data_IF_104347459948
#
_entry.id   IF_104347459948
#
_cell.length_a   1.000
_cell.length_b   1.000
_cell.length_c   1.000
_cell.angle_alpha   90.00
_cell.angle_beta   90.00
_cell.angle_gamma   90.00
#
_symmetry.space_group_name_H-M   'P 1'
#
loop_
_entity.id
_entity.type
_entity.pdbx_description
1 polymer ?
#
# COMPACT_ATOMS: atom_id res chain seq x y z
N UNK A 1 21.12 -44.08 -23.02
CA UNK A 1 20.07 -43.57 -22.80
C UNK A 1 20.69 -42.42 -21.21
N UNK A 2 21.44 -41.15 -21.82
CA UNK A 2 22.20 -40.74 -20.74
C UNK A 2 22.59 -39.33 -21.34
N UNK A 3 22.82 -38.71 -22.15
CA UNK A 3 23.20 -37.37 -22.75
C UNK A 3 21.96 -36.27 -22.38
N UNK A 4 20.53 -36.80 -23.11
CA UNK A 4 19.52 -35.77 -22.89
C UNK A 4 19.08 -35.99 -21.56
N UNK A 5 19.15 -36.63 -20.73
CA UNK A 5 17.93 -36.46 -19.21
C UNK A 5 19.03 -35.69 -18.44
N UNK A 6 20.75 -35.50 -18.76
CA UNK A 6 21.36 -34.79 -17.66
C UNK A 6 21.13 -33.50 -18.60
N UNK A 7 21.06 -33.12 -19.22
CA UNK A 7 20.80 -31.90 -19.83
C UNK A 7 19.24 -31.08 -19.66
N UNK A 8 18.46 -32.17 -19.53
CA UNK A 8 17.06 -31.44 -19.19
C UNK A 8 16.98 -31.50 -17.78
N UNK A 9 17.66 -32.15 -17.16
CA UNK A 9 17.62 -32.20 -15.23
C UNK A 9 18.66 -30.71 -15.01
N UNK A 10 19.59 -30.37 -15.62
CA UNK A 10 20.33 -29.37 -15.32
C UNK A 10 19.53 -27.85 -16.03
N UNK A 11 18.69 -27.96 -16.90
CA UNK A 11 18.28 -26.67 -16.96
C UNK A 11 16.66 -26.62 -16.29
N UNK A 12 16.26 -28.08 -15.60
CA UNK A 12 15.19 -28.54 -14.43
C UNK A 12 15.64 -26.96 -13.33
N UNK A 13 17.11 -27.72 -12.73
CA UNK A 13 17.71 -27.33 -11.67
C UNK A 13 17.61 -25.69 -11.53
N UNK A 14 17.97 -25.06 -12.87
CA UNK A 14 18.40 -24.07 -13.28
C UNK A 14 17.16 -22.84 -13.01
N UNK A 15 16.18 -23.44 -13.68
CA UNK A 15 15.02 -22.51 -13.56
C UNK A 15 14.17 -22.87 -12.14
N UNK A 16 14.30 -23.79 -11.50
CA UNK A 16 14.24 -23.80 -9.70
C UNK A 16 15.04 -22.96 -9.25
N UNK A 17 16.01 -23.14 -9.63
CA UNK A 17 17.25 -22.03 -9.12
C UNK A 17 16.56 -20.66 -9.07
N UNK A 18 16.38 -20.07 -10.09
CA UNK A 18 16.06 -18.78 -10.74
C UNK A 18 14.65 -18.57 -9.92
N UNK A 19 13.93 -19.16 -9.70
CA UNK A 19 12.61 -19.09 -9.22
C UNK A 19 12.74 -18.87 -7.63
N UNK A 20 13.59 -19.72 -6.90
CA UNK A 20 13.32 -19.98 -5.41
C UNK A 20 14.62 -18.39 -5.53
N UNK A 21 15.57 -18.00 -5.71
CA UNK A 21 16.49 -17.08 -5.73
C UNK A 21 15.25 -15.71 -6.02
N UNK A 22 14.55 -15.82 -6.99
CA UNK A 22 13.39 -14.48 -7.13
C UNK A 22 12.26 -14.67 -5.93
N UNK A 23 12.13 -15.81 -5.47
CA UNK A 23 11.08 -15.69 -4.20
C UNK A 23 11.78 -15.04 -3.06
N UNK A 24 13.06 -15.52 -2.83
CA UNK A 24 13.77 -15.08 -1.54
C UNK A 24 14.02 -13.42 -2.02
N UNK A 25 14.12 -13.06 -2.96
CA UNK A 25 14.16 -11.52 -3.36
C UNK A 25 13.25 -10.68 -2.60
N UNK A 26 11.83 -10.64 -3.46
CA UNK A 26 10.54 -10.64 -3.34
C UNK A 26 10.23 -10.93 -1.64
N UNK A 27 10.50 -12.19 -1.20
CA UNK A 27 10.28 -12.38 0.48
C UNK A 27 11.12 -11.47 1.08
N UNK A 28 12.35 -11.37 0.96
CA UNK A 28 13.81 -10.03 1.48
C UNK A 28 13.25 -8.55 1.15
N UNK A 29 12.47 -8.44 0.37
CA UNK A 29 12.02 -6.81 -0.33
C UNK A 29 11.02 -6.36 1.11
N UNK A 30 10.08 -7.37 0.79
CA UNK A 30 8.80 -7.49 1.74
C UNK A 30 9.05 -7.21 3.38
N UNK A 31 10.11 -8.20 4.17
CA UNK A 31 10.49 -7.98 5.32
C UNK A 31 11.32 -6.22 5.61
N UNK A 32 11.91 -6.18 4.30
CA UNK A 32 12.63 -5.38 4.78
C UNK A 32 11.90 -3.93 4.94
N UNK A 33 10.76 -3.79 3.69
CA UNK A 33 9.69 -2.99 3.43
C UNK A 33 8.48 -2.60 4.82
N UNK A 34 7.68 -3.87 5.52
CA UNK A 34 6.99 -3.66 7.04
C UNK A 34 8.37 -3.64 8.09
N UNK A 35 9.57 -3.90 8.34
CA UNK A 35 10.11 -3.91 9.09
C UNK A 35 10.94 -2.33 8.94
N UNK A 36 10.67 -1.53 7.47
CA UNK A 36 11.26 -0.14 7.68
C UNK A 36 10.16 0.76 8.29
N UNK A 37 8.57 0.71 8.14
CA UNK A 37 7.77 1.32 8.28
C UNK A 37 7.97 0.98 10.48
N UNK A 38 7.63 -0.41 10.64
CA UNK A 38 8.02 -0.67 12.16
C UNK A 38 9.18 0.50 13.08
N UNK A 39 10.84 0.13 12.28
CA UNK A 39 11.49 0.93 12.59
C UNK A 39 11.55 2.04 12.80
N UNK A 40 10.41 2.83 11.69
CA UNK A 40 10.43 4.14 11.74
C UNK A 40 9.68 4.52 12.43
N UNK A 41 8.82 3.66 13.25
CA UNK A 41 7.34 3.95 14.03
C UNK A 41 8.20 4.05 15.61
N UNK A 42 8.76 2.98 15.77
CA UNK A 42 9.28 2.82 16.90
C UNK A 42 10.56 4.06 17.25
N UNK A 43 11.28 4.67 15.96
CA UNK A 43 11.81 5.98 15.98
C UNK A 43 11.64 6.98 16.12
N UNK A 44 9.93 7.22 16.36
CA UNK A 44 9.71 8.22 16.71
C UNK A 44 8.69 7.98 17.71
N UNK A 45 8.90 7.27 18.56
CA UNK A 45 7.85 7.06 20.05
C UNK A 45 6.19 6.13 19.63
N UNK A 46 6.11 5.84 18.21
CA UNK A 46 5.40 4.61 17.90
C UNK A 46 5.83 3.41 18.86
N UNK A 47 4.55 2.14 19.28
CA UNK A 47 4.45 1.09 19.59
C UNK A 47 3.75 -0.03 18.51
N UNK A 48 5.07 -0.77 18.15
CA UNK A 48 4.62 -1.99 17.23
C UNK A 48 3.93 -3.03 17.45
N UNK A 49 2.45 -2.96 17.07
CA UNK A 49 1.56 -4.20 17.91
C UNK A 49 1.58 -4.86 16.47
N UNK A 50 1.85 -5.27 15.65
CA UNK A 50 1.90 -6.70 14.80
C UNK A 50 3.36 -6.22 13.45
N UNK A 51 3.46 -7.04 12.72
CA UNK A 51 4.19 -7.44 11.77
C UNK A 51 3.91 -8.57 10.77
N UNK A 52 3.20 -8.20 9.44
CA UNK A 52 2.91 -9.68 8.57
C UNK A 52 3.80 -9.12 7.43
N UNK A 53 5.05 -9.80 7.27
CA UNK A 53 5.89 -8.96 5.78
C UNK A 53 5.79 -10.81 4.87
N UNK A 54 4.84 -11.89 4.57
CA UNK A 54 4.54 -13.31 4.11
C UNK A 54 4.62 -12.43 2.72
N UNK A 55 5.06 -13.29 1.91
CA UNK A 55 4.87 -13.13 0.37
C UNK A 55 3.58 -13.64 0.18
N UNK A 56 2.73 -14.55 0.56
CA UNK A 56 1.79 -15.23 0.67
C UNK A 56 0.26 -14.70 1.24
N UNK A 57 0.28 -13.40 2.41
CA UNK A 57 -0.45 -12.77 2.87
C UNK A 57 -1.08 -11.91 1.96
N UNK A 58 -2.59 -12.01 2.17
CA UNK A 58 -3.32 -11.33 1.40
C UNK A 58 -2.69 -9.29 1.15
N UNK A 59 -2.37 -9.13 2.71
CA UNK A 59 -1.59 -7.72 2.35
C UNK A 59 -1.02 -7.94 3.36
N UNK A 60 0.47 -7.82 3.02
CA UNK A 60 1.91 -7.66 4.21
C UNK A 60 1.61 -6.42 4.48
N UNK A 61 2.13 -5.83 6.11
CA UNK A 61 1.06 -4.88 6.41
C UNK A 61 2.56 -4.58 8.01
N UNK A 62 2.80 -3.41 8.52
CA UNK A 62 3.07 -3.24 9.50
C UNK A 62 1.71 -2.31 10.34
N UNK A 63 1.72 -3.06 11.83
CA UNK A 63 0.51 -2.67 12.30
C UNK A 63 1.60 -2.00 13.52
N UNK A 64 1.16 -0.22 14.29
CA UNK A 64 1.95 0.31 15.21
C UNK A 64 0.53 1.54 15.70
N UNK A 65 0.77 1.78 16.75
CA UNK A 65 0.06 2.71 17.15
C UNK A 65 1.24 4.28 18.19
N UNK A 66 0.62 5.40 17.83
CA UNK A 66 1.15 6.31 18.21
C UNK A 66 0.70 7.06 19.40
N UNK A 67 1.50 7.49 20.02
CA UNK A 67 1.28 8.79 20.89
C UNK A 67 0.88 9.98 19.96
N UNK A 68 1.24 11.16 20.20
CA UNK A 68 1.25 12.40 19.76
C UNK A 68 2.80 12.56 18.99
N UNK A 69 2.09 12.19 17.46
CA UNK A 69 3.59 12.55 16.37
C UNK A 69 2.71 13.46 15.57
N UNK A 70 4.27 14.30 15.07
CA UNK A 70 3.72 15.32 14.26
C UNK A 70 3.32 14.50 12.17
N UNK A 71 3.01 15.69 11.55
CA UNK A 71 3.01 14.99 10.25
C UNK A 71 4.04 14.74 9.89
N UNK A 72 5.03 15.76 9.84
CA UNK A 72 6.86 15.08 9.53
C UNK A 72 6.75 13.87 9.64
N UNK A 73 6.51 13.60 11.22
CA UNK A 73 6.99 12.45 11.70
C UNK A 73 5.93 10.97 10.79
N UNK A 74 5.05 11.01 11.08
CA UNK A 74 4.02 10.21 9.66
C UNK A 74 4.40 9.92 8.34
N UNK A 75 4.99 11.12 7.90
CA UNK A 75 5.07 10.92 6.61
C UNK A 75 6.62 10.31 6.08
N UNK A 76 7.06 10.25 7.50
CA UNK A 76 8.97 9.44 7.54
C UNK A 76 8.44 7.83 7.85
N UNK A 77 7.85 7.76 8.59
CA UNK A 77 7.30 6.37 8.90
C UNK A 77 6.73 6.03 7.73
N UNK A 78 5.32 6.70 7.11
CA UNK A 78 4.85 5.76 4.95
C UNK A 78 6.33 5.68 4.86
N UNK A 79 7.09 6.59 4.18
CA UNK A 79 8.29 6.60 3.50
C UNK A 79 9.50 5.51 4.05
N UNK A 80 9.32 4.74 4.92
CA UNK A 80 10.57 4.03 5.42
C UNK A 80 10.37 2.55 4.78
N UNK A 81 8.93 2.18 4.68
CA UNK A 81 9.34 1.06 3.86
C UNK A 81 9.54 0.59 2.71
N UNK A 82 9.61 2.02 2.08
CA UNK A 82 10.35 2.03 1.02
C UNK A 82 12.26 2.21 0.53
N UNK A 83 12.15 2.97 1.63
CA UNK A 83 14.03 3.46 1.94
C UNK A 83 14.42 2.55 2.46
N UNK A 84 13.86 1.62 3.26
CA UNK A 84 14.98 0.60 3.90
C UNK A 84 15.38 -0.30 2.95
N UNK A 85 14.58 -1.05 2.32
CA UNK A 85 14.86 -1.75 0.79
C UNK A 85 15.83 -1.31 -0.15
N UNK A 86 15.47 0.38 -0.09
CA UNK A 86 16.56 0.55 -1.27
C UNK A 86 17.72 1.26 -0.80
N UNK A 87 17.70 1.55 0.59
CA UNK A 87 19.14 1.95 1.44
C UNK A 87 20.19 0.66 1.71
N UNK A 88 19.23 -1.05 2.03
CA UNK A 88 20.15 -2.20 1.96
C UNK A 88 20.08 -2.46 0.50
N UNK A 89 19.92 -2.46 -0.65
CA UNK A 89 19.91 -2.67 -2.13
C UNK A 89 21.53 -2.17 -2.34
N UNK A 90 21.05 -0.43 -2.21
CA UNK A 90 22.47 0.34 -2.52
C UNK A 90 23.35 -0.01 -1.89
N UNK A 91 23.57 -0.35 -0.67
CA UNK A 91 24.70 -0.86 0.77
C UNK A 91 25.04 -1.90 0.30
N UNK A 92 24.39 -3.10 -0.44
CA UNK A 92 24.50 -4.10 -0.64
C UNK A 92 25.19 -4.24 -2.34
N UNK A 93 25.46 -3.32 -3.15
CA UNK A 93 25.53 -2.72 -4.28
C UNK A 93 27.26 -2.43 -3.93
N UNK A 94 27.65 -1.08 -3.34
CA UNK A 94 28.68 -0.81 -2.84
C UNK A 94 29.56 -1.79 -2.06
N UNK A 95 29.11 -2.39 -0.84
CA UNK A 95 30.04 -2.96 0.42
C UNK A 95 30.37 -4.07 -0.52
N UNK A 96 29.30 -5.10 -1.33
CA UNK A 96 29.90 -6.29 -1.43
C UNK A 96 30.88 -6.14 -2.98
N UNK A 97 31.92 -6.99 -3.00
CA UNK A 97 33.05 -6.70 -4.14
C UNK A 97 32.71 -7.06 -5.49
N UNK A 98 33.10 -6.00 -6.33
CA UNK A 98 32.79 -5.67 -7.61
C UNK A 98 32.68 -7.03 -8.67
N UNK A 99 33.28 -8.15 -8.33
CA UNK A 99 33.61 -9.51 -9.16
C UNK A 99 32.93 -10.71 -7.73
N UNK A 100 32.14 -11.30 -8.09
CA UNK A 100 31.39 -12.44 -7.32
C UNK A 100 30.91 -13.11 -8.15
N UNK A 101 31.07 -14.26 -7.91
CA UNK A 101 30.50 -15.53 -8.50
C UNK A 101 29.19 -14.95 -9.14
N UNK A 102 29.07 -15.76 -10.29
CA UNK A 102 27.95 -15.44 -10.91
C UNK A 102 26.55 -15.96 -10.28
N UNK A 103 26.21 -16.64 -9.42
CA UNK A 103 25.34 -16.94 -8.46
C UNK A 103 24.90 -15.75 -7.67
N UNK A 104 26.03 -15.17 -6.84
CA UNK A 104 25.57 -14.51 -5.82
C UNK A 104 25.96 -12.73 -6.65
N UNK A 105 26.28 -13.23 -7.39
CA UNK A 105 25.88 -11.40 -8.58
C UNK A 105 24.51 -11.50 -9.01
N UNK A 106 23.80 -12.30 -9.38
CA UNK A 106 22.29 -12.33 -9.54
C UNK A 106 21.84 -11.68 -8.19
N UNK A 107 21.91 -12.49 -7.30
CA UNK A 107 21.03 -12.35 -6.22
C UNK A 107 21.59 -10.30 -5.65
N UNK A 108 22.71 -10.20 -6.08
CA UNK A 108 23.08 -8.74 -5.26
C UNK A 108 22.22 -7.64 -6.31
N UNK A 109 22.36 -7.85 -7.78
CA UNK A 109 22.33 -7.29 -8.74
C UNK A 109 20.20 -7.10 -8.67
N UNK A 110 19.78 -8.30 -8.63
CA UNK A 110 18.13 -9.20 -8.58
C UNK A 110 17.59 -8.24 -7.67
N UNK A 111 18.51 -8.02 -6.59
CA UNK A 111 17.31 -7.67 -5.21
C UNK A 111 17.56 -5.90 -5.04
N UNK A 112 18.66 -5.60 -5.99
CA UNK A 112 19.27 -4.07 -6.03
C UNK A 112 18.23 -3.45 -7.19
N UNK A 113 17.87 -4.35 -7.63
CA UNK A 113 16.84 -3.97 -9.13
C UNK A 113 15.34 -3.65 -8.47
N UNK A 114 14.71 -4.97 -8.08
CA UNK A 114 13.86 -5.17 -6.57
C UNK A 114 13.48 -3.60 -6.02
N UNK A 115 14.48 -3.82 -5.06
CA UNK A 115 14.71 -2.51 -4.32
C UNK A 115 14.37 -1.21 -5.35
N UNK A 116 14.89 -0.65 -6.04
CA UNK A 116 14.69 0.06 -7.11
C UNK A 116 13.28 0.44 -8.14
N UNK A 117 12.85 -1.02 -8.04
CA UNK A 117 11.48 -1.18 -8.61
C UNK A 117 10.39 -0.53 -7.81
N UNK A 118 10.56 -0.90 -6.34
CA UNK A 118 9.80 -0.24 -5.23
C UNK A 118 9.53 1.35 -5.44
N UNK A 119 10.13 1.97 -6.41
CA UNK A 119 9.79 3.17 -6.65
C UNK A 119 9.31 3.67 -8.17
N UNK A 120 8.85 2.73 -8.44
CA UNK A 120 7.67 2.92 -9.25
C UNK A 120 6.22 2.94 -9.24
N UNK A 121 5.60 3.03 -7.96
CA UNK A 121 4.27 3.84 -7.92
C UNK A 121 4.92 5.05 -6.87
N UNK A 122 5.84 5.50 -6.99
CA UNK A 122 6.83 6.84 -6.62
C UNK A 122 6.11 7.86 -7.47
N UNK A 123 6.50 6.91 -8.81
CA UNK A 123 6.42 8.00 -10.06
C UNK A 123 4.89 8.15 -10.87
N UNK A 124 4.71 7.25 -10.28
CA UNK A 124 2.63 7.11 -10.64
C UNK A 124 1.42 7.20 -10.18
N UNK A 125 1.70 7.23 -8.89
CA UNK A 125 0.67 7.07 -7.68
C UNK A 125 -0.24 8.72 -7.76
N UNK A 126 1.08 9.31 -7.35
CA UNK A 126 0.97 11.08 -7.09
C UNK A 126 0.04 11.50 -8.17
N UNK A 127 -0.04 11.05 -9.34
CA UNK A 127 -0.75 11.69 -10.43
C UNK A 127 -2.27 11.84 -10.39
N UNK A 128 -2.89 10.66 -10.21
CA UNK A 128 -3.83 10.31 -9.53
C UNK A 128 -4.69 11.01 -8.44
N UNK A 129 -3.83 11.86 -7.55
CA UNK A 129 -4.01 12.54 -6.78
C UNK A 129 -4.60 14.14 -7.22
N UNK A 130 -4.05 14.38 -8.06
CA UNK A 130 -4.47 15.95 -8.35
C UNK A 130 -5.78 15.92 -9.81
N UNK A 131 -6.34 14.18 -9.60
CA UNK A 131 -8.00 14.15 -10.27
C UNK A 131 -8.81 13.77 -9.18
N UNK A 132 -8.21 13.58 -7.89
CA UNK A 132 -9.27 13.50 -6.91
C UNK A 132 -9.15 12.18 -6.37
N UNK A 133 -8.28 11.51 -6.96
CA UNK A 133 -8.15 9.87 -6.34
C UNK A 133 -6.89 9.70 -5.80
N UNK A 134 -7.18 9.06 -4.62
CA UNK A 134 -6.08 8.86 -3.55
C UNK A 134 -6.70 6.81 -3.48
N UNK A 135 -5.52 6.31 -4.06
CA UNK A 135 -5.25 4.68 -3.69
C UNK A 135 -4.74 4.65 -2.76
N UNK A 136 -5.28 3.38 -1.63
CA UNK A 136 -4.59 3.07 -0.04
C UNK A 136 -2.91 3.20 -0.67
N UNK A 137 -1.94 3.34 -0.46
CA UNK A 137 -0.69 3.32 -0.78
C UNK A 137 0.32 4.22 -0.10
N UNK A 138 1.48 3.85 -0.27
CA UNK A 138 2.06 4.31 0.99
C UNK A 138 2.77 5.91 0.07
N UNK A 139 3.00 5.51 -0.92
CA UNK A 139 3.14 6.82 -1.89
C UNK A 139 2.33 8.26 -2.07
N UNK A 140 1.02 7.38 -1.66
CA UNK A 140 -0.68 8.42 -1.65
C UNK A 140 0.05 9.40 0.24
N UNK A 141 -0.21 8.01 0.62
CA UNK A 141 -0.05 8.55 2.41
C UNK A 141 1.06 9.71 2.54
N UNK A 142 1.79 8.99 1.89
CA UNK A 142 3.31 10.17 2.16
C UNK A 142 3.03 11.60 1.41
N UNK A 143 2.71 11.91 0.65
CA UNK A 143 2.39 12.83 -0.28
C UNK A 143 1.47 13.68 0.40
N UNK A 144 -0.29 13.02 0.95
CA UNK A 144 -0.89 13.64 1.62
C UNK A 144 -0.51 13.82 3.40
N UNK A 145 0.32 13.65 3.91
CA UNK A 145 1.20 13.67 5.36
C UNK A 145 2.50 14.40 4.98
N UNK A 146 3.17 14.27 3.90
CA UNK A 146 4.54 15.57 3.90
C UNK A 146 4.19 16.49 3.31
N UNK A 147 3.07 17.03 2.83
CA UNK A 147 2.51 18.30 2.22
C UNK A 147 2.98 18.61 1.17
N UNK A 148 3.59 17.30 0.41
CA UNK A 148 4.64 17.58 -0.69
C UNK A 148 3.60 18.41 -2.26
N UNK A 149 4.20 18.92 -3.20
CA UNK A 149 3.23 18.58 -4.10
C UNK A 149 3.86 17.35 -4.57
N UNK A 150 2.15 16.73 -5.40
CA UNK A 150 2.98 15.11 -6.14
C UNK A 150 3.92 15.44 -7.36
N UNK A 151 4.14 16.50 -7.75
CA UNK A 151 5.08 16.61 -9.01
C UNK A 151 6.73 16.57 -8.08
N UNK A 152 6.49 17.26 -6.85
CA UNK A 152 8.10 16.95 -6.38
C UNK A 152 8.55 15.91 -5.98
N UNK A 153 7.34 15.37 -5.32
CA UNK A 153 7.57 13.53 -5.18
C UNK A 153 8.20 12.61 -6.02
N UNK A 154 7.30 12.63 -7.34
CA UNK A 154 7.68 12.26 -8.61
C UNK A 154 8.71 12.93 -8.82
N UNK A 155 9.56 13.97 -8.59
CA UNK A 155 10.87 14.34 -9.35
C UNK A 155 12.50 13.55 -8.64
N UNK A 156 11.48 13.62 -7.34
CA UNK A 156 12.61 12.92 -6.36
C UNK A 156 12.40 11.20 -6.16
N UNK A 157 11.83 10.84 -6.84
CA UNK A 157 11.61 9.23 -6.77
C UNK A 157 12.20 9.25 -8.36
N UNK A 158 12.18 9.96 -9.41
CA UNK A 158 12.63 9.64 -10.41
C UNK A 158 14.32 10.04 -10.40
N UNK A 159 15.06 11.34 -9.37
CA UNK A 159 15.94 10.82 -9.17
C UNK A 159 16.88 10.06 -8.91
N UNK A 160 16.23 9.56 -7.80
CA UNK A 160 16.66 8.20 -7.01
C UNK A 160 16.58 7.27 -7.58
N UNK A 161 15.88 6.74 -8.79
CA UNK A 161 15.55 5.87 -9.54
C UNK A 161 16.56 5.54 -10.75
N UNK A 162 16.99 6.89 -11.21
CA UNK A 162 18.27 7.25 -11.93
C UNK A 162 18.96 6.94 -11.72
N UNK A 163 19.58 7.82 -10.45
CA UNK A 163 20.90 7.41 -9.81
C UNK A 163 21.50 6.44 -9.04
N UNK A 164 20.14 5.45 -8.88
CA UNK A 164 20.14 4.41 -8.07
C UNK A 164 20.98 3.17 -9.53
N UNK A 165 20.20 3.35 -10.61
CA UNK A 165 20.04 2.71 -12.00
C UNK A 165 21.78 3.19 -12.21
N UNK A 166 22.19 4.66 -12.19
CA UNK A 166 23.20 4.84 -12.94
C UNK A 166 24.49 4.07 -11.96
N UNK A 167 23.97 3.84 -10.84
CA UNK A 167 25.34 3.29 -9.76
C UNK A 167 25.76 2.21 -10.14
N UNK A 168 24.43 1.23 -9.74
CA UNK A 168 24.16 -0.07 -10.42
C UNK A 168 24.92 -0.40 -11.75
N UNK A 169 24.97 0.67 -12.34
CA UNK A 169 25.20 0.39 -14.15
C UNK A 169 26.92 0.49 -13.96
N UNK A 170 27.69 1.36 -13.29
CA UNK A 170 28.92 1.81 -12.72
C UNK A 170 29.28 0.72 -12.05
N UNK A 171 28.97 0.29 -11.21
CA UNK A 171 29.19 -0.71 -10.06
C UNK A 171 29.32 -2.08 -10.77
N UNK A 172 28.39 -2.63 -11.74
CA UNK A 172 28.36 -4.03 -12.78
C UNK A 172 29.73 -3.22 -13.70
N UNK A 173 30.27 -2.22 -13.88
CA UNK A 173 31.44 -1.53 -15.37
C UNK A 173 30.62 -1.40 -16.82
N UNK A 174 30.13 -1.37 -16.64
CA UNK A 174 28.66 -0.95 -17.91
C UNK A 174 28.77 -2.17 -18.73
N UNK A 175 29.41 -1.84 -20.06
CA UNK A 175 28.93 -2.56 -21.16
C UNK A 175 29.37 -3.99 -21.19
N UNK A 176 30.99 -3.54 -20.53
CA UNK A 176 31.47 -4.62 -20.47
C UNK A 176 32.26 -5.60 -19.54
N UNK A 177 31.21 -4.96 -18.17
CA UNK A 177 30.76 -5.73 -17.60
C UNK A 177 29.41 -6.77 -17.65
N UNK A 178 28.57 -6.36 -18.09
CA UNK A 178 27.21 -7.28 -18.92
C UNK A 178 28.16 -8.03 -19.70
N UNK A 179 28.87 -7.91 -20.46
CA UNK A 179 29.41 -8.66 -21.66
C UNK A 179 29.91 -9.93 -20.63
N UNK A 180 30.72 -9.48 -19.70
CA UNK A 180 31.49 -10.71 -18.95
C UNK A 180 30.69 -11.36 -18.05
N UNK A 181 29.73 -10.79 -17.90
CA UNK A 181 28.70 -11.64 -17.06
C UNK A 181 28.01 -12.39 -17.61
N UNK A 182 27.77 -12.16 -19.03
CA UNK A 182 27.13 -13.38 -20.45
C UNK A 182 28.43 -14.30 -20.75
N UNK A 183 30.03 -13.48 -20.94
CA UNK A 183 30.33 -14.61 -20.93
C UNK A 183 31.15 -15.96 -19.60
N UNK A 184 31.03 -15.24 -18.63
CA UNK A 184 31.08 -15.94 -17.23
C UNK A 184 29.73 -17.58 -16.83
N UNK A 185 28.84 -16.81 -18.00
CA UNK A 185 27.59 -18.03 -18.06
C UNK A 185 28.03 -19.16 -18.70
N UNK A 186 29.41 -19.65 -19.08
CA UNK A 186 29.41 -20.59 -20.28
C UNK A 186 29.34 -22.37 -19.26
N UNK A 187 29.59 -22.45 -18.15
CA UNK A 187 29.67 -22.79 -17.67
C UNK A 187 28.61 -23.79 -16.42
N UNK A 188 27.70 -22.60 -16.21
CA UNK A 188 26.19 -22.68 -15.33
C UNK A 188 25.24 -22.42 -15.57
N UNK A 189 24.96 -22.32 -17.00
CA UNK A 189 23.55 -21.62 -17.61
C UNK A 189 23.44 -21.62 -19.06
N UNK A 190 23.43 -22.63 -19.80
CA UNK A 190 23.08 -23.16 -20.81
C UNK A 190 20.86 -22.57 -21.05
N UNK A 191 20.92 -21.48 -21.27
CA UNK A 191 19.98 -20.95 -21.11
C UNK A 191 19.77 -20.16 -22.71
N UNK A 192 18.84 -20.98 -22.92
CA UNK A 192 18.88 -20.72 -24.75
C UNK A 192 17.75 -19.28 -25.18
N UNK A 193 18.39 -19.01 -26.12
CA UNK A 193 17.51 -17.65 -26.23
C UNK A 193 15.68 -17.78 -26.46
N UNK A 194 14.74 -18.95 -26.61
CA UNK A 194 14.37 -19.43 -25.88
C UNK A 194 13.51 -19.90 -24.70
N UNK A 195 14.58 -19.69 -23.94
CA UNK A 195 14.68 -19.66 -22.43
C UNK A 195 14.36 -18.55 -21.43
N UNK A 196 15.20 -17.12 -22.31
CA UNK A 196 15.24 -16.15 -21.90
C UNK A 196 13.77 -15.99 -22.58
N UNK A 197 13.12 -16.36 -23.67
CA UNK A 197 12.34 -15.80 -24.35
C UNK A 197 10.97 -16.27 -23.52
N UNK A 198 10.94 -17.41 -23.19
CA UNK A 198 10.16 -17.78 -21.86
C UNK A 198 10.10 -17.35 -20.80
N UNK A 199 11.17 -16.92 -20.21
CA UNK A 199 11.48 -15.71 -18.53
C UNK A 199 11.19 -14.69 -18.99
N UNK A 200 11.26 -13.96 -20.33
CA UNK A 200 11.04 -12.66 -19.91
C UNK A 200 9.40 -13.10 -20.74
N UNK A 201 8.74 -13.85 -21.01
CA UNK A 201 6.75 -13.97 -21.78
C UNK A 201 6.86 -14.23 -20.43
N UNK A 202 7.20 -14.51 -19.50
CA UNK A 202 6.82 -15.37 -18.17
C UNK A 202 6.50 -13.78 -17.24
N UNK A 203 7.38 -13.27 -17.20
CA UNK A 203 7.86 -11.91 -16.76
C UNK A 203 6.61 -10.44 -17.55
N UNK A 204 6.68 -10.85 -18.69
CA UNK A 204 5.47 -9.86 -19.16
C UNK A 204 4.09 -10.59 -19.20
N UNK A 205 3.83 -11.52 -18.96
CA UNK A 205 2.61 -12.52 -18.61
C UNK A 205 2.23 -11.87 -17.12
N UNK A 206 3.16 -11.97 -16.26
CA UNK A 206 3.09 -11.13 -14.71
C UNK A 206 3.11 -10.31 -14.80
N UNK A 207 3.76 -9.32 -15.78
CA UNK A 207 3.39 -7.76 -15.91
C UNK A 207 2.46 -7.57 -16.37
N UNK A 208 1.70 -8.41 -17.41
CA UNK A 208 0.55 -7.99 -17.66
C UNK A 208 -0.50 -8.26 -17.03
N UNK A 209 -0.41 -9.72 -16.13
CA UNK A 209 -1.24 -9.76 -15.19
C UNK A 209 -1.34 -8.57 -14.31
N UNK A 210 -0.38 -8.46 -14.09
CA UNK A 210 -0.16 -7.06 -12.54
C UNK A 210 -0.65 -6.14 -13.57
N UNK A 211 -0.84 -5.59 -14.60
CA UNK A 211 -1.55 -4.72 -15.38
C UNK A 211 -2.80 -4.69 -15.30
N UNK A 212 -3.31 -6.22 -15.72
CA UNK A 212 -4.67 -6.42 -15.91
C UNK A 212 -5.05 -6.74 -14.56
N UNK A 213 -4.42 -7.18 -13.81
CA UNK A 213 -5.11 -7.41 -11.66
C UNK A 213 -5.15 -5.78 -11.48
N UNK A 214 -4.20 -4.93 -11.89
CA UNK A 214 -4.43 -3.58 -11.87
C UNK A 214 -5.54 -2.97 -12.49
N UNK A 215 -5.78 -2.84 -13.99
CA UNK A 215 -6.63 -2.63 -14.54
C UNK A 215 -8.12 -3.12 -14.06
N UNK A 216 -8.31 -4.56 -13.78
CA UNK A 216 -9.62 -4.91 -13.05
C UNK A 216 -10.06 -4.58 -11.83
N UNK A 217 -8.66 -4.28 -10.71
CA UNK A 217 -8.72 -3.24 -9.56
C UNK A 217 -9.25 -1.98 -9.81
N UNK A 218 -8.85 -1.82 -11.14
CA UNK A 218 -8.43 -0.14 -11.24
C UNK A 218 -10.60 0.05 -11.62
N UNK A 219 -10.75 -0.74 -12.89
CA UNK A 219 -12.51 -0.68 -13.22
C UNK A 219 -13.27 -1.09 -11.92
N UNK A 220 -13.11 -2.03 -10.41
CA UNK A 220 -13.87 -2.24 -9.09
C UNK A 220 -13.23 -1.14 -8.63
N UNK A 221 -12.88 0.06 -8.99
CA UNK A 221 -12.52 1.08 -8.25
C UNK A 221 -12.79 2.53 -9.09
N UNK A 222 -13.51 2.82 -9.39
CA UNK A 222 -14.28 3.80 -9.95
C UNK A 222 -15.11 4.41 -8.28
N UNK A 223 -14.43 5.58 -7.56
CA UNK A 223 -14.85 6.75 -6.80
C UNK A 223 -13.97 7.06 -5.94
N UNK A 224 -12.74 7.82 -6.90
CA UNK A 224 -12.35 9.32 -5.87
C UNK A 224 -11.85 9.31 -4.47
N UNK A 225 -10.37 9.53 -4.08
CA UNK A 225 -10.07 10.23 -3.25
C UNK A 225 -9.62 11.80 -3.18
N UNK A 226 -10.24 13.17 -3.07
CA UNK A 226 -10.01 14.46 -3.37
C UNK A 226 -9.43 14.37 -1.35
N UNK A 227 -9.49 15.80 -0.99
CA UNK A 227 -7.93 15.77 -0.19
C UNK A 227 -7.96 15.56 1.29
N UNK A 228 -6.88 15.99 2.01
CA UNK A 228 -6.53 15.20 3.67
C UNK A 228 -7.31 16.12 4.63
N UNK A 229 -8.37 17.08 4.50
CA UNK A 229 -9.20 17.34 4.64
C UNK A 229 -10.40 17.42 3.70
N UNK A 230 -11.59 16.00 3.92
CA UNK A 230 -12.17 16.34 3.24
C UNK A 230 -13.44 17.46 3.77
N UNK A 231 -13.60 18.51 2.51
CA UNK A 231 -14.37 18.96 3.25
C UNK A 231 -15.98 18.38 3.21
N UNK A 232 -16.60 18.79 4.28
CA UNK A 232 -18.49 18.44 3.88
C UNK A 232 -18.62 18.17 2.34
N UNK A 233 -19.41 17.40 1.89
CA UNK A 233 -19.41 17.03 0.22
C UNK A 233 -20.31 18.14 -0.09
N UNK A 234 -19.85 18.99 -0.99
CA UNK A 234 -21.04 20.19 -1.55
C UNK A 234 -22.61 19.80 -0.96
N UNK A 235 -22.87 20.99 -0.45
CA UNK A 235 -24.23 20.76 -0.28
C UNK A 235 -24.66 20.12 1.15
N UNK A 236 -24.09 19.24 1.72
CA UNK A 236 -24.04 18.53 2.76
C UNK A 236 -23.56 19.41 3.94
N UNK A 237 -24.71 19.28 5.37
CA UNK A 237 -24.80 20.33 6.08
C UNK A 237 -23.47 18.97 7.20
N UNK A 238 -22.72 19.30 7.81
CA UNK A 238 -22.48 18.50 9.22
C UNK A 238 -23.76 17.80 10.26
N UNK A 239 -23.64 16.57 10.64
CA UNK A 239 -24.12 15.93 11.77
C UNK A 239 -23.65 16.00 12.77
N UNK A 240 -22.30 15.25 12.64
CA UNK A 240 -21.74 15.46 13.88
C UNK A 240 -20.11 14.94 13.61
N UNK A 241 -19.36 15.11 14.61
CA UNK A 241 -17.68 15.13 14.60
C UNK A 241 -17.49 14.55 16.17
N UNK A 242 -17.24 13.17 16.28
CA UNK A 242 -16.76 12.47 17.09
C UNK A 242 -15.41 12.28 17.57
N UNK A 243 -14.50 12.49 18.71
CA UNK A 243 -13.44 11.93 19.05
C UNK A 243 -13.19 10.72 19.82
N UNK A 244 -13.12 9.71 19.63
CA UNK A 244 -13.36 8.92 20.51
C UNK A 244 -11.87 8.31 21.28
N UNK A 245 -11.98 7.95 22.85
CA UNK A 245 -10.69 8.17 23.36
C UNK A 245 -10.62 6.48 23.89
N UNK A 246 -11.23 5.31 23.51
CA UNK A 246 -10.95 4.19 24.35
C UNK A 246 -11.92 4.78 25.46
N UNK A 247 -13.24 5.43 25.62
CA UNK A 247 -14.28 4.82 27.01
C UNK A 247 -15.16 4.52 25.47
N UNK A 248 -16.44 3.80 26.62
CA UNK A 248 -17.61 3.49 26.23
C UNK A 248 -18.20 4.63 25.99
N UNK A 249 -19.03 4.37 25.03
CA UNK A 249 -19.81 6.13 24.15
C UNK A 249 -20.72 5.09 23.23
N UNK A 250 -22.15 5.80 24.21
CA UNK A 250 -23.19 5.80 23.34
C UNK A 250 -24.15 6.81 22.75
N UNK A 251 -23.97 7.73 22.05
CA UNK A 251 -24.74 8.44 21.42
C UNK A 251 -25.92 8.45 20.64
N UNK A 252 -26.71 9.55 20.80
CA UNK A 252 -27.91 9.55 19.73
C UNK A 252 -27.94 11.00 18.90
N UNK A 253 -27.46 10.75 17.66
CA UNK A 253 -27.52 12.42 16.87
C UNK A 253 -29.07 12.30 15.83
N UNK A 254 -29.65 13.55 16.15
CA UNK A 254 -31.42 13.55 15.82
C UNK A 254 -30.68 14.55 14.21
N UNK A 255 -31.58 13.61 13.01
CA UNK A 255 -31.63 14.28 11.44
C UNK A 255 -33.01 14.89 11.59
N UNK A 256 -32.95 15.83 10.37
CA UNK A 256 -33.93 16.55 10.22
C UNK A 256 -35.52 15.64 10.24
N UNK A 257 -36.11 16.90 9.78
CA UNK A 257 -37.87 16.35 9.31
C UNK A 257 -37.51 15.89 7.78
N UNK A 258 -37.53 14.82 6.78
CA UNK A 258 -37.43 14.77 5.34
C UNK A 258 -39.08 14.66 4.77
N UNK A 259 -39.07 16.04 3.93
CA UNK A 259 -40.68 15.59 2.94
C UNK A 259 -40.53 14.52 1.86
N UNK A 260 -40.44 13.36 2.83
CA UNK A 260 -40.51 12.51 1.25
C UNK A 260 -39.55 11.58 0.71
N UNK A 261 -38.50 12.80 1.34
CA UNK A 261 -37.32 12.89 0.13
C UNK A 261 -36.16 11.79 0.32
N UNK A 262 -35.26 11.44 -0.23
CA UNK A 262 -33.85 11.22 -0.09
C UNK A 262 -33.24 11.46 0.47
N UNK A 263 -32.99 11.35 1.95
CA UNK A 263 -31.73 11.55 2.84
C UNK A 263 -30.35 10.82 2.21
N UNK A 264 -29.24 11.63 2.33
CA UNK A 264 -27.51 11.10 2.06
C UNK A 264 -27.38 11.05 3.36
N UNK A 265 -26.64 10.33 3.75
CA UNK A 265 -25.75 10.21 4.68
C UNK A 265 -24.55 9.70 4.78
N UNK A 266 -23.20 10.66 4.88
CA UNK A 266 -21.70 10.24 4.90
C UNK A 266 -21.35 9.68 5.90
N UNK A 267 -20.86 8.50 6.37
CA UNK A 267 -19.64 8.73 7.59
C UNK A 267 -18.66 8.49 6.55
N UNK A 268 -17.28 8.98 7.86
CA UNK A 268 -15.81 9.03 7.60
C UNK A 268 -15.39 8.87 9.20
N UNK A 269 -14.24 8.17 9.06
CA UNK A 269 -13.76 6.88 10.29
C UNK A 269 -12.21 7.29 9.67
N UNK A 270 -11.36 7.45 10.94
CA UNK A 270 -10.16 8.13 10.81
C UNK A 270 -9.47 7.64 11.94
N UNK A 271 -8.44 6.67 11.88
CA UNK A 271 -7.54 5.99 12.63
C UNK A 271 -8.52 4.89 14.06
N UNK A 272 -9.29 4.46 13.57
CA UNK A 272 -10.08 3.70 14.41
C UNK A 272 -9.28 2.33 15.14
N UNK A 273 -9.19 2.32 16.25
CA UNK A 273 -9.07 0.90 16.80
C UNK A 273 -9.38 0.71 17.79
N UNK A 274 -9.34 -0.90 18.27
CA UNK A 274 -9.88 -1.13 19.29
C UNK A 274 -10.98 -2.20 19.74
N UNK A 275 -11.49 -2.00 20.57
CA UNK A 275 -12.96 -2.59 20.52
C UNK A 275 -13.91 -2.52 20.06
N UNK A 276 -15.41 -2.78 19.77
CA UNK A 276 -16.20 -3.24 19.08
C UNK A 276 -17.17 -1.87 18.73
N UNK A 277 -17.11 -1.63 17.37
CA UNK A 277 -18.37 0.19 17.41
C UNK A 277 -19.63 -0.42 16.40
N UNK A 278 -20.38 -0.02 16.60
CA UNK A 278 -21.40 0.02 15.56
C UNK A 278 -22.25 1.07 15.20
N UNK A 279 -22.66 1.54 14.20
CA UNK A 279 -23.42 3.22 13.55
C UNK A 279 -24.58 2.30 12.63
N UNK A 280 -25.70 2.84 13.94
CA UNK A 280 -26.87 2.60 13.35
C UNK A 280 -27.78 3.46 12.71
N UNK A 281 -28.75 3.46 11.92
CA UNK A 281 -30.30 4.62 11.92
C UNK A 281 -30.96 4.21 12.10
N UNK A 282 -31.82 4.76 12.48
CA UNK A 282 -33.22 4.32 12.72
C UNK A 282 -34.22 5.50 12.12
N UNK A 283 -35.39 4.99 11.23
CA UNK A 283 -36.00 5.96 10.38
C UNK A 283 -36.94 6.23 10.97
N UNK A 284 -37.75 7.00 10.24
CA UNK A 284 -39.54 7.35 11.11
C UNK A 284 -40.50 6.35 11.26
N UNK A 285 -40.35 5.43 10.82
CA UNK A 285 -40.99 3.97 11.37
C UNK A 285 -40.22 3.34 12.63
N UNK A 286 -38.92 4.03 12.76
CA UNK A 286 -38.23 3.44 14.26
C UNK A 286 -37.44 1.68 13.72
N UNK A 287 -37.15 1.51 12.05
CA UNK A 287 -36.55 0.51 11.52
C UNK A 287 -34.80 0.58 11.82
N UNK A 288 -33.85 -0.16 11.96
CA UNK A 288 -32.96 -0.19 12.20
C UNK A 288 -31.96 -0.60 11.22
N UNK A 289 -31.21 0.46 10.35
CA UNK A 289 -30.27 0.19 9.72
C UNK A 289 -28.55 0.55 10.21
N UNK A 290 -28.17 -0.79 10.03
CA UNK A 290 -26.64 -0.27 10.37
C UNK A 290 -26.04 -0.20 9.42
N UNK A 291 -25.47 0.86 9.59
CA UNK A 291 -24.43 1.62 8.41
C UNK A 291 -23.09 1.29 8.53
N UNK A 292 -22.45 0.93 9.73
CA UNK A 292 -21.24 0.19 9.80
C UNK A 292 -21.01 -0.59 11.36
N UNK A 293 -20.45 -1.31 11.49
CA UNK A 293 -19.70 -2.06 12.45
C UNK A 293 -18.62 -2.90 11.96
N UNK A 294 -18.10 -2.77 13.27
CA UNK A 294 -16.40 -3.78 13.47
C UNK A 294 -16.23 -4.43 14.49
N UNK A 295 -15.85 -5.91 14.67
CA UNK A 295 -15.04 -6.15 15.94
C UNK A 295 -14.00 -5.68 16.50
N UNK A 296 -14.51 -6.41 18.02
CA UNK A 296 -12.76 -6.83 18.67
C UNK A 296 -11.67 -6.48 17.53
N UNK A 297 -10.37 -5.63 17.93
CA UNK A 297 -8.99 -5.92 17.45
C UNK A 297 -8.70 -5.26 16.14
N UNK A 298 -10.07 -4.40 15.82
CA UNK A 298 -10.01 -3.71 14.13
C UNK A 298 -9.21 -3.06 14.39
N UNK A 299 -8.68 -2.65 13.31
CA UNK A 299 -7.70 -1.06 12.88
C UNK A 299 -7.92 -1.01 11.38
N UNK A 300 -8.54 0.31 11.42
CA UNK A 300 -8.59 1.32 10.23
C UNK A 300 -7.88 2.53 10.16
N UNK A 301 -7.39 2.93 9.05
CA UNK A 301 -6.85 4.76 8.63
C UNK A 301 -7.90 5.24 8.52
N UNK A 302 -8.49 5.31 7.65
CA UNK A 302 -9.70 6.00 6.76
C UNK A 302 -10.17 5.25 5.95
N UNK A 303 -11.86 5.42 6.45
CA UNK A 303 -12.83 4.89 5.67
C UNK A 303 -14.30 5.54 5.38
N UNK A 304 -14.43 5.45 4.14
CA UNK A 304 -16.19 6.09 4.01
C UNK A 304 -17.26 5.30 3.69
N UNK A 305 -18.70 5.75 3.90
CA UNK A 305 -19.30 4.81 3.48
C UNK A 305 -20.39 5.45 2.68
N UNK A 306 -20.94 4.58 1.30
CA UNK A 306 -21.18 5.44 0.29
C UNK A 306 -23.08 6.13 1.03
N UNK A 307 -23.19 6.59 -0.09
CA UNK A 307 -24.47 8.09 0.73
C UNK A 307 -25.60 6.61 0.39
N UNK A 308 -26.57 6.35 1.45
CA UNK A 308 -27.42 5.53 1.45
C UNK A 308 -28.84 6.02 1.43
N UNK A 309 -29.69 6.12 0.30
CA UNK A 309 -30.91 6.59 0.29
C UNK A 309 -31.93 6.48 1.49
N UNK A 310 -31.94 6.92 2.03
CA UNK A 310 -33.33 7.07 3.18
C UNK A 310 -34.60 7.14 1.96
N UNK A 311 -35.43 6.05 2.25
CA UNK A 311 -37.37 6.08 1.71
C UNK A 311 -38.32 6.96 2.58
N UNK A 312 -37.88 7.06 4.07
CA UNK A 312 -38.44 6.91 5.08
C UNK A 312 -39.15 8.57 4.97
N UNK A 313 -40.64 9.26 4.61
CA UNK A 313 -40.46 11.04 5.02
C UNK A 313 -41.20 11.08 6.90
N UNK A 314 -40.30 11.70 7.58
CA UNK A 314 -40.44 12.08 9.18
C UNK A 314 -38.90 11.99 9.63
N UNK A 315 -39.51 12.29 10.99
CA UNK A 315 -38.18 12.28 11.87
C UNK A 315 -37.11 10.86 11.88
N UNK A 316 -35.72 10.81 12.07
CA UNK A 316 -34.70 10.63 11.68
C UNK A 316 -33.52 10.22 12.59
N UNK A 317 -32.97 9.20 12.61
CA UNK A 317 -31.35 9.49 14.29
C UNK A 317 -30.94 8.67 13.55
N UNK A 318 -29.23 8.81 14.37
CA UNK A 318 -28.37 8.06 14.45
C UNK A 318 -27.82 7.90 15.41
N UNK A 319 -27.79 6.54 15.75
CA UNK A 319 -27.29 6.20 17.05
C UNK A 319 -25.42 5.45 16.74
N UNK A 320 -24.73 5.91 17.61
CA UNK A 320 -23.22 5.70 17.50
C UNK A 320 -22.84 4.81 18.73
N UNK A 321 -22.75 3.53 18.81
CA UNK A 321 -22.21 2.80 20.14
C UNK A 321 -20.99 2.58 19.83
N UNK A 322 -19.82 3.19 20.43
CA UNK A 322 -18.29 2.29 20.83
C UNK A 322 -17.78 2.11 21.95
N UNK A 323 -16.92 0.87 22.21
CA UNK A 323 -16.91 0.28 23.44
C UNK A 323 -14.92 -0.30 23.06
N UNK A 324 -14.51 0.94 24.11
CA UNK A 324 -12.84 0.63 24.32
C UNK A 324 -12.51 1.11 22.90
N UNK A 325 -12.87 1.86 21.83
CA UNK A 325 -12.36 1.82 20.69
C UNK A 325 -11.94 3.91 20.59
N UNK A 326 -10.43 3.66 19.84
CA UNK A 326 -9.99 5.27 19.59
C UNK A 326 -9.97 5.29 18.19
N UNK A 327 -10.43 6.81 17.95
CA UNK A 327 -10.07 7.57 16.59
C UNK A 327 -11.08 8.49 16.09
N UNK A 328 -11.74 9.12 15.64
CA UNK A 328 -12.60 10.06 15.01
C UNK A 328 -13.46 9.17 14.22
N UNK A 329 -14.86 9.86 14.55
CA UNK A 329 -15.98 9.57 13.58
C UNK A 329 -16.80 11.05 12.96
N UNK A 330 -16.84 11.27 12.18
CA UNK A 330 -17.97 12.47 11.02
C UNK A 330 -18.68 12.15 10.33
N UNK A 331 -19.71 12.86 10.43
CA UNK A 331 -21.06 12.44 9.88
C UNK A 331 -21.57 13.70 9.00
N UNK A 332 -21.86 13.64 8.23
CA UNK A 332 -22.45 14.35 7.03
C UNK A 332 -23.95 14.34 6.32
N UNK A 333 -25.05 15.04 6.63
CA UNK A 333 -25.80 14.56 5.50
C UNK A 333 -26.64 15.69 4.80
N UNK A 334 -27.62 15.31 3.61
CA UNK A 334 -27.58 16.14 2.66
C UNK A 334 -28.98 15.96 2.57
N UNK A 335 -29.83 16.85 2.86
CA UNK A 335 -31.72 17.05 2.51
C UNK A 335 -31.92 17.11 0.97
N UNK A 336 -32.84 16.80 0.25
CA UNK A 336 -33.18 16.99 -1.18
C UNK A 336 -33.73 18.12 -1.21
N UNK A 337 -32.97 19.01 -1.63
CA UNK A 337 -33.88 20.22 -2.15
C UNK A 337 -35.19 20.33 -2.84
#
# INVERSE_FOLDING_TARGET
MDVASSTAARRLATVVWFVLVTLVIIQGYLILHEAGHALAAVAVGGTVTGIDARVWSDRPHASYTFGTVTQGQRAFVTAAGTLLPLVVGLAALLALPRQLPARWAVVRIGFAAGALAGLLPWLVLPWPMLQGSAPNDDTVRFTLQSGWPPALVVGVAAATLVGGVALAWWRVGGRDGLRALRRTRSHLLTITPRDVGAVAAGLVVLVLFAVALHAWVGDTAVATGVPTEVPPPPSHAPLFDVRLDGSTFDATFAGGVSDGGTVFLVLRFEELAGGPFRVTLHDAAGEEHVLASFGVGTTMGVASSQPRALGAAGPWYVRLVAEHTVGRIRAWTREPS
#
